data_IF_232578558580
#
_entry.id   IF_232578558580
#
_cell.length_a   1.000
_cell.length_b   1.000
_cell.length_c   1.000
_cell.angle_alpha   90.00
_cell.angle_beta   90.00
_cell.angle_gamma   90.00
#
_symmetry.space_group_name_H-M   'P 1'
#
loop_
_entity.id
_entity.type
_entity.pdbx_description
1 polymer ?
#
# COMPACT_ATOMS: atom_id res chain seq x y z
N UNK A 1 24.63 -21.47 26.28
CA UNK A 1 23.35 -20.36 26.01
C UNK A 1 23.70 -19.31 24.65
N UNK A 2 22.92 -19.53 23.65
CA UNK A 2 22.90 -19.08 22.54
C UNK A 2 22.26 -18.02 22.69
N UNK A 3 23.17 -16.72 22.78
CA UNK A 3 22.09 -15.49 22.36
C UNK A 3 22.49 -15.59 20.73
N UNK A 4 21.00 -15.06 20.50
CA UNK A 4 20.41 -14.84 19.39
C UNK A 4 20.63 -13.17 18.83
N UNK A 5 21.45 -13.23 18.41
CA UNK A 5 22.04 -11.16 17.73
C UNK A 5 20.42 -10.80 17.18
N UNK A 6 19.80 -9.81 17.91
CA UNK A 6 18.55 -9.31 17.37
C UNK A 6 18.89 -9.26 16.04
N UNK A 7 18.09 -9.51 14.89
CA UNK A 7 18.03 -9.16 13.80
C UNK A 7 17.81 -7.54 14.30
N UNK A 8 18.58 -7.19 12.96
CA UNK A 8 18.45 -5.36 13.03
C UNK A 8 16.70 -5.09 12.83
N UNK A 9 15.91 -5.15 13.01
CA UNK A 9 14.17 -4.37 13.24
C UNK A 9 14.98 -3.38 12.69
N UNK A 10 14.94 -2.66 11.20
CA UNK A 10 15.06 -1.71 10.52
C UNK A 10 13.67 -0.42 10.79
N UNK A 11 13.23 -0.23 12.30
CA UNK A 11 12.44 0.57 12.70
C UNK A 11 12.40 1.97 11.40
N UNK A 12 11.49 1.48 9.93
CA UNK A 12 11.35 2.57 8.70
C UNK A 12 10.32 3.13 9.85
N UNK A 13 11.29 4.16 10.32
CA UNK A 13 10.22 5.35 10.66
C UNK A 13 9.47 6.11 9.42
N UNK A 14 8.15 6.54 9.48
CA UNK A 14 7.54 6.56 8.64
C UNK A 14 8.03 7.71 7.87
N UNK A 15 8.89 7.64 7.04
CA UNK A 15 9.10 8.43 5.78
C UNK A 15 7.84 8.55 5.02
N UNK A 16 8.49 9.75 4.15
CA UNK A 16 6.95 9.43 3.27
C UNK A 16 7.16 9.22 1.92
N UNK A 17 7.05 8.13 1.93
CA UNK A 17 7.40 6.63 1.24
C UNK A 17 6.16 6.75 0.17
N UNK A 18 5.47 7.18 -0.87
CA UNK A 18 4.14 6.95 -1.65
C UNK A 18 4.18 5.23 -2.36
N UNK A 19 3.80 4.90 -2.21
CA UNK A 19 3.14 3.70 -2.73
C UNK A 19 2.34 3.92 -4.00
N UNK A 20 2.64 3.06 -4.67
CA UNK A 20 2.00 2.87 -6.10
C UNK A 20 1.52 1.67 -6.05
N UNK A 21 0.08 0.98 -6.02
CA UNK A 21 -0.33 0.03 -6.35
C UNK A 21 -1.08 -0.05 -7.80
N UNK A 22 -0.90 -1.48 -8.53
CA UNK A 22 -1.43 -1.67 -9.64
C UNK A 22 -2.24 -2.90 -9.34
N UNK A 23 -3.41 -2.97 -9.24
CA UNK A 23 -4.74 -4.15 -9.19
C UNK A 23 -5.01 -4.70 -8.14
N UNK A 24 -6.41 -4.16 -7.44
CA UNK A 24 -6.87 -4.30 -6.10
C UNK A 24 -7.62 -5.83 -6.04
N UNK A 25 -7.26 -6.64 -7.05
CA UNK A 25 -8.02 -8.12 -6.40
C UNK A 25 -7.91 -8.80 -5.29
N UNK A 26 -8.46 -10.05 -5.42
CA UNK A 26 -8.12 -10.53 -4.03
C UNK A 26 -7.03 -11.05 -3.15
N UNK A 27 -6.00 -10.65 -3.84
CA UNK A 27 -4.65 -10.64 -2.55
C UNK A 27 -4.39 -8.87 -2.60
N UNK A 28 -4.27 -8.21 -3.69
CA UNK A 28 -4.10 -6.80 -3.58
C UNK A 28 -4.84 -6.06 -2.83
N UNK A 29 -6.12 -5.95 -2.88
CA UNK A 29 -6.74 -5.55 -2.12
C UNK A 29 -5.95 -5.69 -0.17
N UNK A 30 -6.42 -6.82 0.35
CA UNK A 30 -5.85 -6.79 1.91
C UNK A 30 -4.35 -6.45 2.03
N UNK A 31 -3.51 -6.74 1.29
CA UNK A 31 -1.89 -5.80 1.09
C UNK A 31 -2.46 -4.39 1.23
N UNK A 32 -3.07 -3.78 -0.10
CA UNK A 32 -3.05 -2.07 0.44
C UNK A 32 -3.92 -2.05 1.91
N UNK A 33 -4.52 -2.52 2.15
CA UNK A 33 -5.18 -2.31 3.42
C UNK A 33 -4.30 -2.41 4.64
N UNK A 34 -3.31 -3.61 4.49
CA UNK A 34 -2.40 -3.37 5.70
C UNK A 34 -1.55 -1.91 5.84
N UNK A 35 -0.99 -1.53 4.06
CA UNK A 35 -0.03 -0.48 4.13
C UNK A 35 -0.79 0.94 4.74
N UNK A 36 -2.25 0.92 4.09
CA UNK A 36 -2.91 2.19 4.85
C UNK A 36 -3.18 2.15 6.16
N UNK A 37 -3.42 0.71 6.79
CA UNK A 37 -3.41 0.83 8.35
C UNK A 37 -2.17 1.29 8.95
N UNK A 38 -1.16 0.79 8.27
CA UNK A 38 0.51 1.40 8.69
C UNK A 38 0.51 2.70 8.56
N UNK A 39 0.11 3.71 8.06
CA UNK A 39 -0.06 5.08 7.91
C UNK A 39 0.94 5.04 6.49
N UNK A 40 0.25 4.71 5.42
CA UNK A 40 1.83 4.83 4.20
C UNK A 40 0.61 5.36 3.23
N UNK A 41 0.85 6.47 2.69
CA UNK A 41 0.01 7.02 1.44
C UNK A 41 0.24 5.80 0.12
N UNK A 42 -1.20 5.82 -0.29
CA UNK A 42 -1.17 4.72 -0.96
C UNK A 42 -1.93 5.60 -2.31
N UNK A 43 -1.59 5.38 -3.82
CA UNK A 43 -2.19 5.41 -4.89
C UNK A 43 -2.19 4.10 -5.58
N UNK A 44 -3.82 3.56 -5.99
CA UNK A 44 -4.19 2.53 -6.72
C UNK A 44 -4.38 3.06 -8.05
N UNK A 45 -4.60 1.92 -8.55
CA UNK A 45 -4.83 1.78 -10.13
C UNK A 45 -5.89 0.56 -10.63
N UNK A 46 -6.93 0.22 -10.84
CA UNK A 46 -7.30 -1.36 -11.07
C UNK A 46 -8.32 -1.20 -12.68
N UNK A 47 -8.46 -2.05 -13.30
CA UNK A 47 -9.07 -1.65 -14.16
C UNK A 47 -10.80 -1.67 -13.96
N UNK A 48 -10.93 -2.09 -13.07
CA UNK A 48 -12.18 -1.76 -12.50
C UNK A 48 -12.90 -1.18 -11.69
N UNK A 49 -13.38 0.10 -11.62
CA UNK A 49 -12.79 0.99 -10.24
C UNK A 49 -13.89 0.50 -9.34
N UNK A 50 -14.94 -0.24 -9.17
CA UNK A 50 -15.86 -0.80 -7.85
C UNK A 50 -14.76 -1.62 -6.66
N UNK A 51 -13.84 -2.18 -7.86
CA UNK A 51 -13.16 -2.92 -6.69
C UNK A 51 -12.16 -2.17 -5.95
N UNK A 52 -11.86 -1.02 -6.34
CA UNK A 52 -10.64 0.13 -5.34
C UNK A 52 -11.58 0.99 -4.55
N UNK A 53 -12.75 1.12 -4.64
CA UNK A 53 -14.00 1.96 -3.65
C UNK A 53 -13.27 1.63 -2.27
N UNK A 54 -13.51 0.39 -1.78
CA UNK A 54 -13.36 0.12 -0.53
C UNK A 54 -11.99 0.69 -0.08
N UNK A 55 -10.82 0.53 -1.01
CA UNK A 55 -9.66 1.14 -0.44
C UNK A 55 -9.63 2.81 -0.40
N UNK A 56 -10.22 3.24 -1.42
CA UNK A 56 -10.27 4.70 -1.67
C UNK A 56 -11.34 5.60 -0.30
N UNK A 57 -12.43 4.91 0.19
CA UNK A 57 -13.19 4.87 0.74
C UNK A 57 -12.07 4.89 2.56
N UNK A 58 -11.03 4.39 2.64
CA UNK A 58 -9.96 4.12 3.71
C UNK A 58 -8.65 4.95 3.48
N UNK A 59 -8.82 5.77 2.75
CA UNK A 59 -7.72 7.26 2.26
C UNK A 59 -6.98 6.87 0.67
N UNK A 60 -7.27 5.92 0.22
CA UNK A 60 -6.48 5.67 -0.82
C UNK A 60 -6.57 6.70 -1.89
N UNK A 61 -5.49 7.00 -2.75
CA UNK A 61 -5.88 8.18 -3.88
C UNK A 61 -6.22 6.87 -5.39
N UNK A 62 -6.90 7.46 -6.16
CA UNK A 62 -7.22 6.99 -6.99
C UNK A 62 -6.39 7.22 -8.02
N UNK A 63 -5.80 6.16 -9.31
CA UNK A 63 -4.94 6.92 -10.14
C UNK A 63 -5.89 6.55 -11.39
N UNK A 64 -6.04 7.57 -12.87
CA UNK A 64 -6.91 7.05 -13.85
C UNK A 64 -6.28 6.06 -14.89
N UNK A 65 -5.19 5.69 -14.73
CA UNK A 65 -4.10 5.41 -15.60
C UNK A 65 -3.07 4.29 -14.70
N UNK A 66 -2.54 3.41 -15.34
CA UNK A 66 -0.96 2.62 -14.73
C UNK A 66 -0.42 3.79 -14.57
N UNK A 67 -0.23 4.33 -15.51
CA UNK A 67 1.55 5.49 -15.55
C UNK A 67 1.26 6.30 -14.76
N UNK A 68 -0.25 7.02 -14.55
CA UNK A 68 -0.21 7.79 -13.15
C UNK A 68 -0.61 7.64 -11.82
N UNK A 69 -0.19 6.09 -11.31
CA UNK A 69 -0.03 5.59 -10.70
C UNK A 69 1.47 6.21 -9.57
N UNK A 70 2.21 6.15 -10.50
CA UNK A 70 4.05 6.53 -10.18
C UNK A 70 4.44 8.21 -9.98
N UNK A 71 3.01 9.48 -10.29
CA UNK A 71 2.97 10.78 -10.44
C UNK A 71 3.03 11.21 -8.67
#
# INVERSE_FOLDING_TARGET
>A
MITASPARQTFILPSPVRIGWIGTGVMGAPMCEHLLRAGYTLTVYTRTLSKAQMLLNQGARWAESPAAVAA
#
